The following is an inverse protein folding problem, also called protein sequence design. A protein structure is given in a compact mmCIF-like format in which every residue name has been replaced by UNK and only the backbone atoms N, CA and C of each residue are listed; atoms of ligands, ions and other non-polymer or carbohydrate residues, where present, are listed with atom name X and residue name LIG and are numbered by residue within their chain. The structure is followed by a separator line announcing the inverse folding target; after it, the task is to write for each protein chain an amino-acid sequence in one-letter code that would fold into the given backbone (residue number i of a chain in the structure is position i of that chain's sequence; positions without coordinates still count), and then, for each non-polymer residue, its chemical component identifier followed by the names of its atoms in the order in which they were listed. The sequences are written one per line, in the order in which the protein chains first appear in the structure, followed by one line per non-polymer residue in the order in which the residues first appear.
data_IF_042762826050
#
_entry.id   IF_042762826050
#
_cell.length_a   1.000
_cell.length_b   1.000
_cell.length_c   1.000
_cell.angle_alpha   90.00
_cell.angle_beta   90.00
_cell.angle_gamma   90.00
#
_symmetry.space_group_name_H-M   'P 1'
#
loop_
_entity.id
_entity.type
_entity.pdbx_description
1 polymer ?
#
# COMPACT_ATOMS: atom_id res chain seq x y z
N UNK A 1 -17.35 -7.72 7.04
CA UNK A 1 -17.07 -6.57 5.87
C UNK A 1 -15.71 -6.70 6.22
N UNK A 2 -15.13 -6.22 4.79
CA UNK A 2 -13.26 -6.27 4.41
C UNK A 2 -13.10 -5.09 4.52
N UNK A 3 -11.89 -5.00 5.17
CA UNK A 3 -11.24 -3.42 5.22
C UNK A 3 -9.89 -3.07 4.86
N UNK A 4 -9.81 -1.74 3.95
CA UNK A 4 -8.30 -1.75 3.49
C UNK A 4 -8.04 -0.36 4.25
N UNK A 5 -6.78 0.00 3.99
CA UNK A 5 -5.98 1.16 4.48
C UNK A 5 -5.22 1.65 3.40
N UNK A 6 -4.67 3.20 3.70
CA UNK A 6 -4.20 4.12 2.39
C UNK A 6 -2.92 4.25 3.21
N UNK A 7 -1.89 3.24 2.14
CA UNK A 7 -0.39 2.95 2.30
C UNK A 7 0.10 4.44 2.72
N UNK A 8 -0.35 5.44 2.46
CA UNK A 8 0.30 6.64 3.32
C UNK A 8 0.02 6.64 4.55
N UNK A 9 -1.00 6.54 5.23
CA UNK A 9 -1.07 6.37 6.65
C UNK A 9 -0.41 5.52 7.55
N UNK A 10 0.07 4.20 6.83
CA UNK A 10 0.93 3.49 7.69
C UNK A 10 2.29 4.04 7.67
N UNK A 11 2.54 3.28 9.03
CA UNK A 11 4.21 3.54 9.42
C UNK A 11 4.84 2.65 8.60
N UNK A 12 6.02 3.15 8.21
CA UNK A 12 7.03 2.42 7.69
C UNK A 12 7.82 3.03 6.88
N UNK A 13 8.96 2.90 6.07
CA UNK A 13 10.38 3.30 5.54
C UNK A 13 9.71 3.20 4.36
N UNK A 14 9.10 2.00 3.27
CA UNK A 14 9.11 1.23 2.63
C UNK A 14 7.55 0.44 2.44
N UNK A 15 7.31 0.35 1.46
CA UNK A 15 5.89 -0.49 0.82
C UNK A 15 5.89 -1.83 1.59
N UNK A 16 7.02 -2.35 1.60
CA UNK A 16 6.77 -4.39 2.19
C UNK A 16 6.67 -3.97 3.84
N UNK A 17 7.24 -2.95 4.51
CA UNK A 17 7.13 -2.29 6.13
C UNK A 17 5.74 -1.95 6.24
N UNK A 18 5.04 -1.13 5.25
CA UNK A 18 3.87 -0.29 5.55
C UNK A 18 2.64 -1.72 5.43
N UNK A 19 2.92 -2.64 4.49
CA UNK A 19 1.92 -3.74 4.09
C UNK A 19 2.02 -4.55 5.07
N UNK A 20 3.25 -5.10 5.77
CA UNK A 20 3.65 -5.61 6.94
C UNK A 20 2.94 -5.09 8.04
N UNK A 21 3.02 -3.69 8.16
CA UNK A 21 1.60 -3.26 9.45
C UNK A 21 0.89 -3.45 9.43
N UNK A 22 -0.20 -3.38 7.91
CA UNK A 22 -1.34 -3.21 7.55
C UNK A 22 -1.75 -4.83 7.73
N UNK A 23 -1.09 -5.40 7.78
CA UNK A 23 -1.29 -6.95 8.14
C UNK A 23 -1.78 -7.22 9.42
N UNK A 24 -0.58 -6.71 10.22
CA UNK A 24 -0.35 -7.09 11.92
C UNK A 24 -1.78 -6.54 12.36
N UNK A 25 -2.41 -4.86 12.24
CA UNK A 25 -3.55 -3.99 11.95
C UNK A 25 -4.67 -5.11 11.66
N UNK A 26 -4.76 -6.13 11.22
CA UNK A 26 -5.71 -6.74 10.43
C UNK A 26 -6.56 -5.85 9.30
N UNK A 27 -6.04 -5.35 8.64
CA UNK A 27 -6.51 -5.04 7.22
C UNK A 27 -6.24 -6.31 6.10
N UNK A 28 -7.24 -6.11 5.18
CA UNK A 28 -7.08 -6.88 4.22
C UNK A 28 -7.05 -7.22 3.06
N UNK A 29 -6.51 -5.42 2.41
CA UNK A 29 -6.28 -4.77 1.47
C UNK A 29 -5.59 -3.30 2.10
N UNK A 30 -4.67 -3.04 0.99
CA UNK A 30 -3.97 -1.70 0.47
C UNK A 30 -4.26 -0.80 -0.23
N UNK A 31 -4.87 0.28 -0.14
CA UNK A 31 -4.87 1.37 -1.14
C UNK A 31 -3.75 1.94 -1.64
N UNK A 32 -3.76 2.36 -2.65
CA UNK A 32 -2.84 3.32 -3.13
C UNK A 32 -2.75 4.25 -3.04
N UNK A 33 -2.17 5.53 -2.83
CA UNK A 33 -2.23 7.15 -2.97
C UNK A 33 -1.53 7.66 -4.17
N UNK A 34 -1.48 8.50 -4.76
CA UNK A 34 -0.79 9.35 -5.86
C UNK A 34 0.15 9.76 -5.19
N UNK A 35 0.06 10.35 -4.17
CA UNK A 35 0.77 11.42 -3.08
C UNK A 35 1.69 10.66 -2.09
N UNK A 36 1.50 9.33 -2.07
CA UNK A 36 1.90 8.85 -1.29
C UNK A 36 3.57 8.24 -1.75
N UNK A 37 3.72 8.24 -3.10
CA UNK A 37 4.89 7.79 -3.82
C UNK A 37 6.04 9.03 -4.18
N UNK A 38 7.41 8.99 -4.30
CA UNK A 38 8.28 9.89 -5.21
C UNK A 38 8.23 9.69 -6.35
N UNK A 39 7.18 10.60 -7.06
CA UNK A 39 7.18 10.40 -8.96
C UNK A 39 5.86 9.23 -9.27
N UNK A 40 6.13 9.10 -10.29
CA UNK A 40 4.69 8.57 -10.95
C UNK A 40 4.84 6.83 -10.02
N UNK A 41 3.45 6.51 -9.88
CA UNK A 41 3.15 5.07 -9.20
C UNK A 41 3.74 3.87 -9.93
N UNK A 42 3.57 4.04 -11.24
CA UNK A 42 4.19 2.72 -12.38
C UNK A 42 5.66 2.54 -12.26
N UNK A 43 6.67 3.73 -11.33
CA UNK A 43 8.03 3.48 -11.38
C UNK A 43 8.21 2.46 -9.82
N UNK A 44 7.01 2.10 -9.27
CA UNK A 44 7.17 1.56 -8.21
C UNK A 44 6.55 0.06 -8.05
N UNK A 45 5.79 0.00 -9.21
CA UNK A 45 5.58 -1.74 -9.48
C UNK A 45 6.20 -2.67 -8.69
N UNK A 46 7.32 -2.81 -9.07
CA UNK A 46 8.42 -4.05 -8.51
C UNK A 46 8.55 -4.13 -7.07
N UNK A 47 8.07 -2.55 -6.43
CA UNK A 47 8.13 -2.69 -4.78
C UNK A 47 6.75 -3.34 -4.32
N UNK A 48 5.25 -2.56 -5.23
CA UNK A 48 4.16 -3.03 -4.76
C UNK A 48 4.19 -4.41 -5.12
N UNK A 49 4.15 -5.16 -6.24
CA UNK A 49 4.55 -7.13 -5.90
C UNK A 49 4.91 -7.51 -5.23
N UNK A 50 6.66 -6.83 -4.56
CA UNK A 50 6.91 -7.69 -3.56
C UNK A 50 6.09 -7.12 -2.25
N UNK A 51 5.90 -5.63 -1.74
CA UNK A 51 4.98 -5.94 -0.91
C UNK A 51 3.84 -6.38 -0.71
N UNK A 52 3.36 -7.29 -1.77
CA UNK A 52 1.72 -8.01 -1.99
C UNK A 52 2.30 -9.62 -1.11
N UNK A 53 3.25 -9.69 -2.34
CA UNK A 53 3.54 -11.18 -1.71
C UNK A 53 4.30 -11.57 -0.12
N UNK A 54 4.93 -10.41 0.19
CA UNK A 54 5.62 -10.25 1.61
C UNK A 54 4.52 -10.30 2.60
N UNK A 55 3.19 -9.51 2.40
CA UNK A 55 2.20 -9.36 3.12
C UNK A 55 1.28 -10.32 3.50
N UNK A 56 0.96 -10.46 1.94
CA UNK A 56 -0.33 -11.85 1.48
C UNK A 56 -1.51 -10.61 1.13
N UNK A 57 -1.37 -9.61 1.41
CA UNK A 57 -2.05 -8.22 1.13
C UNK A 57 -2.84 -7.72 -0.12
N UNK A 58 -4.13 -7.89 -0.88
CA UNK A 58 -3.69 -7.41 -2.14
C UNK A 58 -3.73 -5.79 -2.38
N UNK A 59 -3.58 -5.00 -2.78
CA UNK A 59 -3.71 -4.18 -3.30
C UNK A 59 -5.24 -3.53 -4.09
N UNK A 60 -6.60 -2.98 -3.18
CA UNK A 60 -7.60 -3.23 -3.60
C UNK A 60 -8.39 -1.79 -4.32
N UNK A 61 -7.59 -1.13 -3.41
CA UNK A 61 -8.02 0.67 -5.00
C UNK A 61 -6.55 1.29 -5.04
N UNK A 62 -7.10 2.25 -6.22
CA UNK A 62 -6.12 3.40 -6.39
C UNK A 62 -6.69 4.82 -6.04
N UNK A 63 -6.20 5.58 -5.80
CA UNK A 63 -6.66 6.88 -5.32
C UNK A 63 -6.09 7.78 -6.12
N UNK A 64 -6.68 8.48 -7.31
CA UNK A 64 -5.72 9.08 -7.99
C UNK A 64 -6.38 10.64 -7.85
N UNK A 65 -6.74 11.07 -7.04
CA UNK A 65 -7.29 12.45 -6.13
C UNK A 65 -6.17 12.92 -5.70
N UNK A 66 -5.34 14.08 -6.44
CA UNK A 66 -4.07 14.79 -5.60
C UNK A 66 -4.80 15.93 -4.89
N UNK A 67 -4.88 16.04 -3.19
CA UNK A 67 -4.72 17.05 -2.10
C UNK A 67 -4.33 18.24 -2.89
#
# INVERSE_FOLDING_TARGET
MKLAIQHHLLPGKDLSAKFAQAAEYGFQGVELTGWGFDGPMSDHLAAIEQAQRASGLPVSSLCSHRP
#
